data_IF_254542704362
#
_entry.id   IF_254542704362
#
_cell.length_a   1.000
_cell.length_b   1.000
_cell.length_c   1.000
_cell.angle_alpha   90.00
_cell.angle_beta   90.00
_cell.angle_gamma   90.00
#
_symmetry.space_group_name_H-M   'P 1'
#
loop_
_entity.id
_entity.type
_entity.pdbx_description
1 polymer ?
#
# COMPACT_ATOMS: atom_id res chain seq x y z
N UNK A 1 3.93 17.27 -3.51
CA UNK A 1 3.13 16.98 -2.37
C UNK A 1 1.52 17.73 -2.47
N UNK A 2 0.49 16.68 -1.89
CA UNK A 2 -0.51 17.26 -2.14
C UNK A 2 -1.55 16.73 -1.16
N UNK A 3 -3.12 17.47 -1.70
CA UNK A 3 -4.10 16.59 -0.68
C UNK A 3 -5.57 17.00 -1.50
N UNK A 4 -6.70 16.14 -0.70
CA UNK A 4 -8.31 15.97 -1.16
C UNK A 4 -8.77 16.13 -0.30
N UNK A 5 -9.33 17.14 -0.33
CA UNK A 5 -10.48 17.21 0.68
C UNK A 5 -12.12 15.93 0.53
N UNK A 6 -12.25 15.16 1.71
CA UNK A 6 -12.79 13.49 1.30
C UNK A 6 -13.94 14.05 1.82
N UNK A 7 -14.21 14.31 2.87
CA UNK A 7 -15.87 14.62 3.43
C UNK A 7 -15.41 15.78 4.33
N UNK A 8 -16.80 16.57 4.42
CA UNK A 8 -17.15 17.52 4.98
C UNK A 8 -18.81 17.31 6.16
N UNK A 9 -18.36 16.92 7.58
CA UNK A 9 -19.83 16.29 7.96
C UNK A 9 -19.91 17.50 9.13
N UNK A 10 -21.15 18.03 9.79
CA UNK A 10 -21.83 18.28 10.87
C UNK A 10 -21.84 17.58 12.14
N UNK A 11 -21.77 18.01 13.47
CA UNK A 11 -21.89 17.46 13.98
C UNK A 11 -22.88 18.41 15.23
N UNK A 12 -24.44 17.96 15.17
CA UNK A 12 -25.51 19.06 16.18
C UNK A 12 -25.12 18.27 17.57
N UNK A 13 -25.54 19.53 18.40
CA UNK A 13 -25.21 19.26 19.67
C UNK A 13 -26.39 18.44 20.16
N UNK A 14 -25.91 17.18 21.00
CA UNK A 14 -27.32 16.14 21.52
C UNK A 14 -27.06 15.22 20.47
N UNK A 15 -26.41 14.71 19.52
CA UNK A 15 -26.02 13.75 18.45
C UNK A 15 -24.71 13.11 18.25
N UNK A 16 -24.60 11.89 18.85
CA UNK A 16 -23.34 11.16 18.83
C UNK A 16 -22.38 11.05 17.60
N UNK A 17 -23.57 10.87 16.44
CA UNK A 17 -22.75 10.74 14.92
C UNK A 17 -22.92 12.09 13.89
N UNK A 18 -21.87 12.29 13.38
CA UNK A 18 -21.95 13.48 12.95
C UNK A 18 -22.77 13.08 11.03
N UNK A 19 -23.09 14.37 10.73
CA UNK A 19 -24.16 14.02 9.82
C UNK A 19 -23.05 14.61 8.59
N UNK A 20 -23.17 13.38 7.47
CA UNK A 20 -22.08 14.14 6.29
C UNK A 20 -23.13 14.93 5.31
N UNK A 21 -22.50 16.16 4.94
CA UNK A 21 -23.28 17.42 4.24
C UNK A 21 -22.21 16.89 2.70
N UNK A 22 -20.72 16.28 2.32
CA UNK A 22 -20.49 16.38 1.41
C UNK A 22 -19.48 14.96 1.62
N UNK A 23 -19.26 14.28 0.69
CA UNK A 23 -18.19 13.32 0.15
C UNK A 23 -17.84 13.23 -1.27
N UNK A 24 -16.34 13.48 -1.43
CA UNK A 24 -16.03 13.24 -2.90
C UNK A 24 -16.42 12.01 -3.46
N UNK A 25 -17.17 11.93 -4.44
CA UNK A 25 -17.73 10.71 -5.35
C UNK A 25 -16.46 9.95 -5.92
N UNK A 26 -15.37 10.72 -6.71
CA UNK A 26 -14.30 10.13 -6.63
C UNK A 26 -13.05 10.14 -6.57
N UNK A 27 -12.61 10.10 -5.26
CA UNK A 27 -11.78 10.27 -4.57
C UNK A 27 -10.28 10.43 -5.03
N UNK A 28 -10.35 8.94 -6.19
CA UNK A 28 -9.20 8.79 -6.81
C UNK A 28 -8.76 9.28 -8.15
N UNK A 29 -9.68 10.52 -8.54
CA UNK A 29 -9.44 11.01 -9.64
C UNK A 29 -8.38 12.48 -9.47
N UNK A 30 -7.37 12.19 -10.70
CA UNK A 30 -6.50 13.49 -10.84
C UNK A 30 -7.43 14.87 -10.28
N UNK A 31 -8.80 15.12 -10.89
CA UNK A 31 -9.64 15.79 -10.73
C UNK A 31 -9.64 16.86 -9.30
N UNK A 32 -10.17 15.97 -8.47
CA UNK A 32 -10.40 16.08 -6.67
C UNK A 32 -8.60 16.03 -6.24
N UNK A 33 -7.82 15.87 -6.35
CA UNK A 33 -6.24 15.92 -6.13
C UNK A 33 -5.74 18.10 -6.11
N UNK A 34 -5.33 18.26 -5.11
CA UNK A 34 -4.90 19.66 -5.44
C UNK A 34 -3.65 19.15 -4.90
N UNK A 35 -2.58 20.21 -5.86
CA UNK A 35 -0.94 20.44 -5.66
C UNK A 35 -1.09 21.33 -4.51
N UNK A 36 -0.52 21.19 -3.58
CA UNK A 36 0.02 22.28 -2.57
C UNK A 36 1.72 22.25 -1.98
N UNK A 37 2.74 21.33 -2.79
CA UNK A 37 3.65 21.83 -3.00
C UNK A 37 4.48 21.03 -3.67
N UNK A 38 5.38 21.53 -5.01
CA UNK A 38 5.83 21.07 -5.76
C UNK A 38 7.46 21.63 -5.80
N UNK A 39 8.71 20.31 -6.01
CA UNK A 39 9.78 20.48 -5.62
C UNK A 39 10.81 19.51 -6.14
N UNK A 40 11.94 19.60 -6.71
CA UNK A 40 12.74 18.93 -7.97
C UNK A 40 14.05 18.37 -6.73
N UNK A 41 13.30 17.22 -5.88
CA UNK A 41 14.21 16.76 -4.89
C UNK A 41 14.30 15.20 -4.83
N UNK A 42 15.27 14.59 -5.04
CA UNK A 42 15.49 12.98 -4.70
C UNK A 42 14.70 12.61 -3.29
N UNK A 43 13.28 11.99 -2.92
CA UNK A 43 13.33 11.31 -2.00
C UNK A 43 14.05 10.29 -1.17
N UNK A 44 14.99 10.22 -1.61
CA UNK A 44 15.76 9.24 -0.70
C UNK A 44 16.80 10.38 -0.74
N UNK A 45 16.64 11.84 -0.17
CA UNK A 45 17.61 12.87 -0.02
C UNK A 45 16.44 13.35 1.84
N UNK A 46 16.70 12.88 2.51
CA UNK A 46 16.31 13.07 3.48
C UNK A 46 16.51 14.48 4.05
N UNK A 47 17.28 15.08 3.90
CA UNK A 47 17.74 16.05 4.65
C UNK A 47 17.03 16.89 3.71
N UNK A 48 16.95 17.31 2.65
CA UNK A 48 16.42 18.37 1.67
C UNK A 48 15.06 18.23 1.98
N UNK A 49 14.72 16.81 1.70
CA UNK A 49 13.24 16.89 1.83
C UNK A 49 12.41 17.29 2.77
N UNK A 50 13.19 16.72 4.13
CA UNK A 50 12.61 17.49 5.63
C UNK A 50 12.69 18.85 5.36
N UNK A 51 14.08 19.30 4.99
CA UNK A 51 13.90 21.13 5.03
C UNK A 51 12.61 22.06 3.98
N UNK A 52 12.34 21.22 3.12
CA UNK A 52 11.33 21.70 2.59
C UNK A 52 9.68 21.31 2.66
N UNK A 53 9.54 20.38 3.39
CA UNK A 53 8.15 19.88 4.25
C UNK A 53 8.17 20.32 5.63
N UNK A 54 9.21 20.68 6.21
CA UNK A 54 9.35 20.75 7.63
C UNK A 54 8.38 22.18 7.86
N UNK A 55 7.95 22.88 6.96
CA UNK A 55 6.86 24.06 7.22
C UNK A 55 5.97 23.69 7.26
N UNK A 56 5.28 22.71 5.84
CA UNK A 56 4.28 21.85 5.82
C UNK A 56 3.57 21.11 7.21
N UNK A 57 4.82 20.53 7.43
CA UNK A 57 4.08 19.52 8.52
C UNK A 57 4.13 20.92 10.16
N UNK A 58 4.52 21.73 10.29
CA UNK A 58 4.27 22.59 10.97
C UNK A 58 3.09 23.22 11.25
N UNK A 59 2.54 23.22 10.01
CA UNK A 59 1.64 23.94 9.39
C UNK A 59 0.18 22.96 10.03
N UNK A 60 0.25 21.49 9.33
CA UNK A 60 -0.49 20.37 9.62
C UNK A 60 -0.43 20.65 11.02
N UNK A 61 0.48 20.78 12.18
CA UNK A 61 0.39 20.40 13.66
C UNK A 61 -0.81 21.40 14.34
N UNK A 62 -0.23 22.62 13.89
CA UNK A 62 -0.79 24.07 14.09
C UNK A 62 -2.47 24.11 13.67
N UNK A 63 -2.59 23.19 13.04
CA UNK A 63 -3.95 23.69 12.44
C UNK A 63 -5.14 22.27 13.08
N UNK A 64 -4.43 21.41 13.30
CA UNK A 64 -5.38 20.00 14.74
C UNK A 64 -5.98 20.97 15.40
N UNK A 65 -5.19 22.11 16.49
CA UNK A 65 -5.66 22.76 17.57
C UNK A 65 -6.80 23.87 17.45
N UNK A 66 -6.32 24.29 15.63
CA UNK A 66 -7.23 25.51 15.76
C UNK A 66 -8.88 25.50 14.95
N UNK A 67 -9.46 26.28 15.07
CA UNK A 67 -10.68 26.18 14.27
C UNK A 67 -10.54 27.55 12.83
N UNK A 68 -10.82 27.13 12.07
CA UNK A 68 -11.44 28.14 10.73
C UNK A 68 -12.16 28.00 10.63
N UNK A 69 -12.50 30.31 11.00
CA UNK A 69 -13.84 30.51 10.44
C UNK A 69 -13.62 31.39 9.24
N UNK A 70 -15.00 31.25 8.65
CA UNK A 70 -14.62 31.43 6.72
C UNK A 70 -16.33 31.95 6.64
N UNK A 71 -16.57 33.22 5.72
CA UNK A 71 -18.11 33.55 5.42
C UNK A 71 -18.58 32.69 4.51
N UNK A 72 -19.18 31.77 4.58
CA UNK A 72 -19.59 30.99 3.59
C UNK A 72 -21.18 30.70 3.54
N UNK A 73 -22.16 31.20 2.36
CA UNK A 73 -23.69 31.66 2.14
C UNK A 73 -23.94 32.73 2.83
N UNK A 74 -23.08 33.61 2.93
CA UNK A 74 -23.16 34.85 3.94
C UNK A 74 -23.45 34.75 5.46
N UNK A 75 -22.83 33.29 6.44
CA UNK A 75 -22.06 33.36 7.49
C UNK A 75 -21.38 32.98 7.53
N UNK A 76 -20.59 33.51 8.83
CA UNK A 76 -19.75 33.00 9.15
C UNK A 76 -20.24 31.52 9.93
N UNK A 77 -18.99 31.00 9.77
CA UNK A 77 -18.94 29.21 9.58
C UNK A 77 -17.64 28.61 10.49
N UNK A 78 -17.70 27.91 11.46
CA UNK A 78 -16.46 27.46 12.01
C UNK A 78 -16.34 25.89 11.54
N UNK A 79 -14.71 25.60 11.50
CA UNK A 79 -14.41 24.52 10.65
C UNK A 79 -13.67 23.90 11.30
N UNK A 80 -13.66 22.69 11.74
CA UNK A 80 -12.17 21.79 12.01
C UNK A 80 -11.51 20.91 10.92
N UNK A 81 -9.82 20.30 11.35
CA UNK A 81 -9.41 19.62 10.14
C UNK A 81 -9.25 18.24 11.05
N UNK A 82 -9.55 17.70 10.00
CA UNK A 82 -9.02 16.13 10.22
C UNK A 82 -7.95 15.48 9.31
N UNK A 83 -6.47 15.76 9.38
CA UNK A 83 -5.86 15.08 8.41
C UNK A 83 -5.54 13.47 8.27
N UNK A 84 -5.97 12.57 7.15
CA UNK A 84 -5.48 11.55 7.25
C UNK A 84 -4.23 11.37 6.05
N UNK A 85 -3.22 10.98 6.73
CA UNK A 85 -1.92 10.75 6.02
C UNK A 85 -1.81 9.46 5.03
N UNK A 86 -2.88 9.40 4.32
CA UNK A 86 -2.73 8.23 3.40
C UNK A 86 -2.28 8.44 1.83
N UNK A 87 -2.39 7.64 1.45
CA UNK A 87 -2.02 7.79 0.16
C UNK A 87 -0.54 7.94 -0.74
N UNK A 88 0.59 7.15 0.46
CA UNK A 88 1.51 6.91 0.22
C UNK A 88 2.75 6.15 0.08
N UNK A 89 3.70 5.66 -0.77
CA UNK A 89 3.91 3.95 -1.00
C UNK A 89 5.05 3.73 0.33
N UNK A 90 4.45 1.99 0.39
CA UNK A 90 5.71 1.84 1.83
C UNK A 90 6.70 2.39 1.95
N UNK A 91 7.36 2.68 0.74
CA UNK A 91 8.98 3.17 0.75
C UNK A 91 9.17 4.62 1.42
N UNK A 92 7.86 5.50 0.96
CA UNK A 92 7.89 6.75 1.10
C UNK A 92 7.41 6.88 3.10
N UNK A 93 6.43 5.40 3.32
CA UNK A 93 6.00 5.70 4.64
C UNK A 93 7.41 5.26 5.76
N UNK A 94 7.70 4.40 5.40
CA UNK A 94 8.83 3.78 6.03
C UNK A 94 10.29 4.90 6.35
N UNK A 95 10.40 5.65 5.51
CA UNK A 95 11.63 6.63 5.43
C UNK A 95 10.67 7.80 6.43
N UNK A 96 9.40 8.19 6.31
CA UNK A 96 8.49 9.12 6.81
C UNK A 96 8.64 8.92 8.49
N UNK A 97 7.96 7.70 8.58
CA UNK A 97 8.03 7.07 10.24
C UNK A 97 9.48 6.49 10.76
N UNK A 98 10.55 6.75 10.25
CA UNK A 98 11.77 6.28 10.71
C UNK A 98 11.64 4.89 10.52
N UNK A 99 11.30 4.07 9.99
CA UNK A 99 11.72 2.58 9.73
C UNK A 99 13.08 1.75 8.94
N UNK A 100 13.12 1.41 9.27
CA UNK A 100 14.61 0.15 8.60
C UNK A 100 13.45 0.40 6.80
N UNK A 101 14.31 0.21 5.40
CA UNK A 101 13.96 -0.15 4.58
C UNK A 101 13.14 -1.02 3.85
N UNK A 102 12.54 -1.73 2.82
CA UNK A 102 11.26 -2.71 2.62
C UNK A 102 12.16 -4.00 2.44
N UNK A 103 13.58 -3.45 2.78
CA UNK A 103 14.02 -5.55 2.59
C UNK A 103 13.86 -5.63 4.00
N UNK A 104 13.98 -4.96 4.76
CA UNK A 104 13.94 -5.21 6.53
C UNK A 104 13.61 -6.61 7.25
N UNK A 105 14.53 -7.19 7.79
CA UNK A 105 13.65 -8.31 8.76
C UNK A 105 12.27 -8.24 9.17
N UNK A 106 11.70 -6.69 9.16
CA UNK A 106 10.92 -6.11 9.81
C UNK A 106 9.69 -6.06 8.87
N UNK A 107 8.75 -6.88 8.81
CA UNK A 107 8.15 -6.73 7.43
C UNK A 107 7.17 -5.76 6.96
N UNK A 108 6.44 -5.61 8.08
CA UNK A 108 5.45 -4.77 8.30
C UNK A 108 5.18 -3.04 8.59
N UNK A 109 5.05 -2.05 8.67
CA UNK A 109 4.46 -0.99 8.67
C UNK A 109 3.62 -0.40 9.86
N UNK A 110 2.47 -1.80 10.14
CA UNK A 110 1.68 -1.94 10.94
C UNK A 110 1.90 -2.50 12.55
N UNK A 111 2.59 -3.75 12.07
CA UNK A 111 2.26 -4.30 13.47
C UNK A 111 4.21 -4.65 13.47
N UNK A 112 4.88 -5.55 14.33
CA UNK A 112 6.18 -5.59 14.81
C UNK A 112 7.05 -7.36 14.41
N UNK A 113 6.03 -7.62 13.66
CA UNK A 113 6.01 -9.16 12.84
C UNK A 113 7.35 -9.16 12.58
N UNK A 114 8.15 -10.23 12.46
CA UNK A 114 9.66 -10.38 11.51
C UNK A 114 9.37 -11.14 10.15
N UNK A 115 10.19 -11.35 8.99
CA UNK A 115 9.44 -11.84 7.78
C UNK A 115 9.22 -13.56 8.15
N UNK A 116 10.11 -14.03 8.98
CA UNK A 116 10.18 -15.33 9.69
C UNK A 116 8.29 -15.26 10.05
N UNK A 117 8.51 -15.14 11.30
CA UNK A 117 7.27 -15.56 12.20
C UNK A 117 5.80 -14.74 11.09
N UNK A 118 6.23 -13.94 10.74
CA UNK A 118 4.62 -13.65 9.48
C UNK A 118 4.23 -14.66 8.82
N UNK A 119 5.69 -14.92 7.89
CA UNK A 119 5.63 -16.36 7.29
C UNK A 119 5.06 -17.96 7.56
N UNK A 120 5.18 -17.91 8.58
CA UNK A 120 4.46 -19.04 9.77
C UNK A 120 3.36 -18.80 10.10
N UNK A 121 3.03 -17.56 10.83
CA UNK A 121 1.58 -17.44 10.97
C UNK A 121 1.11 -16.05 10.21
N UNK A 122 0.34 -15.87 9.33
CA UNK A 122 0.56 -15.24 8.34
C UNK A 122 -1.21 -14.42 8.05
N UNK A 123 -1.85 -14.74 8.99
CA UNK A 123 -3.46 -14.19 9.46
C UNK A 123 -3.45 -13.43 11.06
N UNK A 124 -3.16 -14.07 11.65
CA UNK A 124 -3.04 -13.24 12.95
C UNK A 124 -2.38 -12.39 13.32
N UNK A 125 -2.96 -11.53 13.13
CA UNK A 125 -1.92 -9.85 13.62
C UNK A 125 -2.59 -8.87 13.78
N UNK A 126 -2.36 -8.07 15.26
CA UNK A 126 -2.97 -6.91 15.24
C UNK A 126 -2.04 -5.70 15.08
N UNK A 127 -2.92 -4.40 14.44
CA UNK A 127 -1.78 -2.93 14.28
C UNK A 127 -1.25 -2.66 15.71
N UNK A 128 -0.15 -2.51 15.86
CA UNK A 128 0.41 -1.99 16.93
C UNK A 128 1.22 -0.49 17.18
N UNK A 129 1.93 -0.27 15.89
CA UNK A 129 2.62 1.29 15.25
C UNK A 129 1.75 1.94 15.34
N UNK A 130 2.39 3.25 15.48
CA UNK A 130 1.77 4.34 15.96
C UNK A 130 3.02 5.42 15.51
N UNK A 131 2.47 6.48 15.19
CA UNK A 131 3.44 7.54 14.79
C UNK A 131 3.84 8.27 16.22
N UNK A 132 3.09 8.53 17.53
CA UNK A 132 3.46 8.27 18.85
C UNK A 132 4.63 7.24 19.29
N UNK A 133 4.01 6.10 19.66
CA UNK A 133 5.22 4.69 19.61
C UNK A 133 6.63 5.07 18.54
N UNK A 134 6.64 5.18 17.27
CA UNK A 134 7.68 5.26 16.43
C UNK A 134 8.77 6.07 17.68
N UNK A 135 8.09 7.68 18.05
CA UNK A 135 8.87 8.44 18.43
C UNK A 135 9.77 7.99 19.36
N UNK A 136 8.78 7.07 20.68
CA UNK A 136 8.82 6.92 21.76
C UNK A 136 10.49 5.88 21.61
N UNK A 137 10.44 4.66 20.78
CA UNK A 137 11.32 3.94 20.16
C UNK A 137 12.49 4.53 19.88
N UNK A 138 12.32 5.13 19.07
CA UNK A 138 13.71 6.29 18.68
C UNK A 138 14.10 6.75 19.73
N UNK A 139 13.61 7.38 20.44
CA UNK A 139 14.50 7.86 21.82
C UNK A 139 15.14 6.74 22.35
N UNK A 140 14.59 5.51 22.63
CA UNK A 140 15.07 4.49 23.13
C UNK A 140 16.38 4.10 22.08
N UNK A 141 16.19 3.90 21.13
CA UNK A 141 17.06 3.48 20.28
C UNK A 141 18.62 4.72 19.90
N UNK A 142 18.30 5.82 20.47
CA UNK A 142 19.43 6.41 20.69
C UNK A 142 19.63 6.98 21.84
N UNK A 143 19.19 6.64 22.86
CA UNK A 143 19.63 6.79 24.36
C UNK A 143 20.16 5.52 24.50
N UNK A 144 20.05 3.84 24.29
CA UNK A 144 19.99 2.86 24.55
C UNK A 144 20.16 2.83 26.23
N UNK A 145 19.17 3.16 26.91
CA UNK A 145 19.25 3.26 28.18
C UNK A 145 19.75 1.57 29.38
N UNK A 146 19.95 0.53 28.71
CA UNK A 146 19.86 -0.42 28.98
C UNK A 146 21.33 -1.39 28.13
N UNK A 147 21.39 -0.37 27.41
CA UNK A 147 23.55 -1.06 27.29
C UNK A 147 23.57 -1.67 25.99
N UNK A 148 22.58 -2.51 25.26
CA UNK A 148 21.98 -3.56 24.90
C UNK A 148 23.34 -3.50 23.38
N UNK A 149 23.16 -4.33 22.55
CA UNK A 149 24.22 -4.64 21.66
C UNK A 149 23.57 -4.17 20.26
N UNK A 150 24.05 -3.62 18.95
CA UNK A 150 23.71 -3.26 18.01
C UNK A 150 21.84 -4.34 17.39
N UNK A 151 22.51 -5.48 17.80
CA UNK A 151 21.56 -6.49 17.07
C UNK A 151 20.02 -6.44 18.08
N UNK A 152 20.49 -6.65 19.60
CA UNK A 152 19.68 -6.78 20.54
C UNK A 152 18.24 -5.35 20.58
N UNK A 153 18.95 -3.91 20.26
CA UNK A 153 18.82 -2.59 20.44
C UNK A 153 17.48 -2.62 19.18
N UNK A 154 17.82 -2.95 18.15
CA UNK A 154 17.64 -3.11 16.59
C UNK A 154 16.66 -3.97 17.18
N UNK A 155 15.96 -5.23 17.95
CA UNK A 155 15.01 -6.08 18.00
C UNK A 155 14.57 -5.73 19.37
N UNK A 156 14.65 -4.58 20.35
CA UNK A 156 13.97 -4.00 20.76
C UNK A 156 12.70 -3.32 20.92
N UNK A 157 13.75 -2.39 19.75
CA UNK A 157 13.10 -1.34 18.87
C UNK A 157 12.25 -1.18 17.85
N UNK A 158 11.91 -2.88 17.37
CA UNK A 158 11.69 -3.77 16.18
C UNK A 158 11.67 -2.49 14.86
N UNK A 159 13.02 -2.42 14.46
CA UNK A 159 13.77 -1.86 13.37
C UNK A 159 13.55 -0.09 13.53
N UNK A 160 12.88 0.49 14.66
CA UNK A 160 12.71 2.36 14.44
C UNK A 160 14.54 2.77 14.91
N UNK A 161 15.59 3.18 13.58
CA UNK A 161 16.22 3.58 13.64
C UNK A 161 16.34 4.49 13.29
N UNK A 162 15.67 5.65 12.69
CA UNK A 162 15.79 6.91 12.56
C UNK A 162 14.49 7.46 13.50
N UNK A 163 14.22 8.75 13.71
CA UNK A 163 13.24 10.14 13.92
C UNK A 163 11.77 9.91 13.31
N UNK A 164 11.16 9.59 13.83
CA UNK A 164 9.97 9.96 12.50
C UNK A 164 9.56 11.60 12.14
N UNK A 165 9.30 11.93 10.94
CA UNK A 165 8.83 13.49 11.22
C UNK A 165 7.75 14.14 10.78
N UNK A 166 7.55 12.87 10.14
CA UNK A 166 5.43 13.03 9.56
C UNK A 166 4.62 12.03 10.01
N UNK A 167 3.64 12.67 10.80
CA UNK A 167 3.00 11.18 11.13
C UNK A 167 1.94 11.10 9.93
N UNK A 168 2.39 9.79 9.99
CA UNK A 168 1.01 8.82 8.69
C UNK A 168 0.03 8.04 9.33
N UNK A 169 -1.36 7.90 8.79
CA UNK A 169 -2.33 7.02 9.33
C UNK A 169 -1.51 5.40 8.94
N UNK A 170 -1.61 4.57 9.78
CA UNK A 170 -1.78 3.10 10.01
C UNK A 170 -2.03 2.31 8.83
N UNK A 171 -2.39 2.76 7.71
CA UNK A 171 -3.17 1.80 6.92
C UNK A 171 -2.67 1.35 5.29
N UNK A 172 -3.32 0.84 4.95
CA UNK A 172 -2.32 0.33 3.32
C UNK A 172 -2.51 0.64 1.59
N UNK A 173 -1.72 1.40 1.20
CA UNK A 173 -2.02 1.65 0.33
C UNK A 173 -2.66 0.17 -1.10
N UNK A 174 -3.79 1.16 -1.75
CA UNK A 174 -4.42 -0.07 -2.26
C UNK A 174 -3.64 -0.23 -3.69
N UNK A 175 -3.06 1.11 -4.33
CA UNK A 175 -2.60 0.84 -5.33
C UNK A 175 -1.52 -0.24 -5.44
N UNK A 176 -0.52 -0.12 -4.79
CA UNK A 176 0.96 -0.39 -4.51
C UNK A 176 0.64 -1.94 -4.02
N UNK A 177 -0.31 -2.32 -3.20
CA UNK A 177 -0.97 -3.15 -2.76
C UNK A 177 -1.30 -4.26 -3.88
N UNK A 178 -2.05 -3.57 -5.13
CA UNK A 178 -2.28 -4.41 -6.00
C UNK A 178 -0.89 -4.74 -7.13
N UNK A 179 -0.40 -3.70 -6.88
CA UNK A 179 1.14 -3.94 -8.13
C UNK A 179 2.06 -4.73 -7.19
N UNK A 180 2.38 -4.85 -6.28
CA UNK A 180 3.05 -6.13 -5.12
C UNK A 180 2.13 -7.25 -5.24
N UNK A 181 1.35 -7.75 -5.22
CA UNK A 181 0.72 -8.79 -5.15
C UNK A 181 0.86 -9.06 -6.90
N UNK A 182 0.30 -8.47 -7.97
CA UNK A 182 0.54 -9.11 -9.07
C UNK A 182 2.00 -9.37 -8.95
N UNK A 183 2.68 -8.96 -8.87
CA UNK A 183 4.16 -9.22 -9.67
C UNK A 183 4.70 -10.59 -8.30
N UNK A 184 4.06 -10.90 -7.32
CA UNK A 184 4.29 -11.85 -6.59
C UNK A 184 3.50 -13.19 -7.43
N UNK A 185 2.40 -13.23 -7.62
CA UNK A 185 1.67 -14.08 -8.45
C UNK A 185 2.40 -13.97 -9.65
N UNK A 186 2.73 -12.87 -10.54
CA UNK A 186 3.65 -13.58 -11.59
C UNK A 186 5.34 -13.88 -11.58
N UNK A 187 5.55 -14.16 -10.35
CA UNK A 187 6.93 -14.86 -9.96
C UNK A 187 5.88 -16.25 -9.56
N UNK A 188 5.11 -16.56 -8.85
CA UNK A 188 4.62 -17.83 -8.86
C UNK A 188 4.15 -18.84 -9.93
N UNK A 189 3.22 -17.77 -11.01
CA UNK A 189 3.29 -18.31 -12.42
C UNK A 189 4.85 -18.86 -13.23
N UNK A 190 5.62 -18.16 -12.99
CA UNK A 190 6.72 -18.92 -13.66
C UNK A 190 7.47 -20.10 -12.59
N UNK A 191 6.93 -19.87 -11.72
CA UNK A 191 7.75 -20.81 -10.69
C UNK A 191 6.94 -22.24 -11.08
N UNK A 192 5.86 -21.60 -11.61
CA UNK A 192 4.68 -23.33 -11.63
C UNK A 192 4.95 -23.72 -13.37
N UNK A 193 5.53 -22.51 -14.49
CA UNK A 193 5.29 -23.47 -15.48
C UNK A 193 7.21 -24.11 -15.53
N UNK A 194 7.70 -23.55 -14.16
CA UNK A 194 8.90 -24.85 -14.46
C UNK A 194 9.05 -25.46 -13.11
N UNK A 195 8.30 -25.74 -12.67
CA UNK A 195 7.70 -26.83 -11.61
C UNK A 195 8.93 -26.58 -10.63
N UNK A 196 9.28 -25.74 -10.21
CA UNK A 196 10.60 -25.37 -9.06
C UNK A 196 10.49 -25.58 -7.88
N UNK A 197 9.25 -26.69 -7.16
CA UNK A 197 8.98 -27.47 -6.31
C UNK A 197 9.38 -28.60 -6.20
N UNK A 198 9.85 -29.26 -7.89
CA UNK A 198 10.46 -30.41 -7.92
C UNK A 198 11.91 -30.27 -7.81
N UNK A 199 12.61 -28.91 -8.09
CA UNK A 199 13.64 -28.90 -8.47
C UNK A 199 14.43 -26.86 -7.88
N UNK A 200 14.61 -27.30 -6.69
CA UNK A 200 14.93 -26.15 -5.94
C UNK A 200 15.61 -24.91 -5.99
N UNK A 201 16.46 -25.47 -7.35
CA UNK A 201 17.90 -24.37 -7.48
C UNK A 201 17.87 -24.32 -8.85
N UNK A 202 16.90 -23.74 -9.81
CA UNK A 202 17.28 -23.55 -11.28
C UNK A 202 17.71 -22.58 -11.64
N UNK A 203 18.51 -22.66 -12.79
CA UNK A 203 19.44 -21.86 -13.37
C UNK A 203 18.96 -20.20 -13.74
N UNK A 204 19.95 -19.18 -14.15
CA UNK A 204 19.68 -18.24 -14.58
C UNK A 204 18.52 -17.87 -16.01
N UNK A 205 19.26 -19.12 -16.71
CA UNK A 205 18.69 -19.56 -18.19
C UNK A 205 17.31 -20.00 -18.11
N UNK A 206 17.37 -20.56 -16.91
CA UNK A 206 15.70 -21.49 -16.92
C UNK A 206 15.09 -20.82 -16.84
N UNK A 207 15.34 -19.84 -15.65
CA UNK A 207 14.16 -18.76 -15.02
C UNK A 207 13.99 -17.48 -16.09
N UNK A 208 15.01 -17.37 -16.93
CA UNK A 208 14.94 -16.15 -18.35
C UNK A 208 13.92 -16.97 -19.55
N UNK A 209 13.67 -18.09 -19.39
CA UNK A 209 13.37 -19.01 -20.33
C UNK A 209 12.02 -19.41 -20.15
N UNK A 210 11.62 -19.19 -18.90
CA UNK A 210 9.94 -20.00 -17.77
C UNK A 210 9.43 -18.33 -18.19
N UNK A 211 10.14 -17.38 -17.92
CA UNK A 211 9.41 -15.65 -18.16
C UNK A 211 9.18 -15.54 -19.86
N UNK A 212 10.24 -15.93 -20.14
CA UNK A 212 9.94 -15.35 -21.90
C UNK A 212 8.20 -16.67 -22.24
N UNK A 213 8.41 -17.91 -22.14
CA UNK A 213 7.48 -18.46 -22.30
C UNK A 213 5.96 -17.86 -21.60
N UNK A 214 5.57 -17.38 -20.30
CA UNK A 214 4.59 -16.69 -19.48
C UNK A 214 3.85 -15.35 -20.33
N UNK A 215 5.29 -14.69 -20.44
CA UNK A 215 5.21 -13.61 -21.07
C UNK A 215 4.74 -13.56 -23.09
N UNK A 216 4.95 -14.71 -23.76
CA UNK A 216 4.56 -15.22 -24.95
C UNK A 216 3.01 -15.25 -24.92
N UNK A 217 2.56 -16.22 -24.15
CA UNK A 217 1.42 -16.93 -24.03
C UNK A 217 0.65 -15.60 -22.84
N UNK A 218 0.68 -14.80 -22.07
CA UNK A 218 0.10 -13.69 -21.95
C UNK A 218 0.04 -12.46 -23.33
N UNK A 219 0.66 -12.90 -24.10
CA UNK A 219 0.75 -11.80 -24.98
C UNK A 219 -0.28 -12.30 -25.96
N UNK A 220 -0.11 -13.61 -26.47
CA UNK A 220 -0.80 -14.27 -27.18
C UNK A 220 -2.56 -14.22 -27.20
N UNK A 221 -3.07 -14.73 -26.07
CA UNK A 221 -4.04 -14.65 -25.19
C UNK A 221 -4.66 -13.52 -24.69
N UNK A 222 -4.07 -12.88 -23.54
CA UNK A 222 -4.50 -11.68 -23.18
C UNK A 222 -3.96 -10.38 -24.01
N UNK A 223 -3.46 -10.28 -24.71
CA UNK A 223 -2.86 -9.35 -25.40
C UNK A 223 -2.15 -8.00 -24.17
N UNK A 224 -1.38 -9.03 -23.56
CA UNK A 224 -0.49 -8.69 -22.29
C UNK A 224 0.75 -8.10 -23.04
N UNK A 225 1.64 -7.12 -23.25
CA UNK A 225 2.74 -6.61 -23.80
C UNK A 225 3.49 -7.10 -22.35
N UNK A 226 5.00 -7.80 -22.48
CA UNK A 226 5.60 -7.47 -21.19
C UNK A 226 6.34 -6.19 -20.92
N UNK A 227 6.29 -6.07 -20.12
CA UNK A 227 6.78 -4.84 -19.29
C UNK A 227 7.88 -4.77 -18.22
N UNK A 228 9.12 -4.04 -17.99
CA UNK A 228 9.95 -3.96 -17.47
C UNK A 228 9.63 -3.89 -16.18
N UNK A 229 8.36 -3.09 -15.35
CA UNK A 229 8.19 -2.77 -13.88
C UNK A 229 6.46 -3.15 -14.23
N UNK A 230 6.14 -3.97 -13.14
CA UNK A 230 4.73 -3.56 -12.82
C UNK A 230 3.95 -2.93 -12.67
N UNK A 231 2.78 -2.58 -13.96
CA UNK A 231 1.79 -1.13 -13.54
C UNK A 231 0.26 -1.68 -12.91
N UNK A 232 -0.26 -0.64 -12.51
CA UNK A 232 -1.31 -1.00 -12.17
C UNK A 232 -2.67 -1.39 -13.10
N UNK A 233 -2.15 -0.95 -14.43
CA UNK A 233 -2.64 -1.64 -15.71
C UNK A 233 -2.40 -3.25 -15.99
N UNK A 234 -1.70 -3.38 -16.17
CA UNK A 234 -0.86 -4.52 -16.10
C UNK A 234 -1.76 -5.77 -14.83
N UNK A 235 -1.34 -5.17 -13.64
CA UNK A 235 -1.92 -5.88 -12.69
C UNK A 235 -3.00 -6.13 -12.55
N UNK A 236 -4.01 -4.98 -12.82
CA UNK A 236 -5.89 -5.20 -13.03
C UNK A 236 -5.89 -6.41 -13.98
N UNK A 237 -5.05 -6.61 -15.27
CA UNK A 237 -5.70 -7.83 -16.27
C UNK A 237 -5.22 -9.09 -16.00
N UNK A 238 -3.76 -8.88 -14.97
CA UNK A 238 -3.13 -10.12 -14.63
C UNK A 238 -4.03 -10.99 -13.65
N UNK A 239 -4.66 -9.85 -12.68
CA UNK A 239 -5.25 -10.66 -11.61
C UNK A 239 -6.38 -11.01 -11.87
N UNK A 240 -6.77 -11.87 -12.54
CA UNK A 240 -8.21 -12.40 -12.84
C UNK A 240 -8.28 -14.17 -12.98
N UNK A 241 -9.37 -14.33 -13.07
CA UNK A 241 -9.43 -16.07 -13.30
C UNK A 241 -9.34 -16.48 -14.55
N UNK A 242 -9.69 -15.56 -15.51
CA UNK A 242 -9.24 -15.79 -16.71
C UNK A 242 -7.80 -16.04 -17.38
N UNK A 243 -7.77 -15.00 -16.38
CA UNK A 243 -5.80 -14.72 -16.79
C UNK A 243 -4.77 -16.21 -16.39
N UNK A 244 -5.16 -16.34 -15.00
CA UNK A 244 -4.54 -17.77 -14.43
C UNK A 244 -4.91 -18.66 -15.43
N UNK A 245 -6.63 -19.25 -16.21
CA UNK A 245 -6.50 -20.57 -16.87
C UNK A 245 -5.94 -20.11 -18.28
N UNK A 246 -5.48 -19.16 -18.79
CA UNK A 246 -4.10 -18.86 -19.85
C UNK A 246 -3.13 -19.48 -18.92
N UNK A 247 -2.78 -19.57 -17.71
CA UNK A 247 -1.36 -19.98 -17.43
C UNK A 247 -1.15 -21.04 -16.74
N UNK A 248 -2.57 -21.47 -16.90
CA UNK A 248 -2.98 -22.86 -16.42
C UNK A 248 -2.70 -23.70 -17.08
N UNK A 249 -2.73 -23.42 -18.86
CA UNK A 249 -2.41 -23.92 -20.43
C UNK A 249 -1.18 -24.43 -20.43
N UNK A 250 0.21 -23.44 -19.42
CA UNK A 250 1.17 -24.20 -19.36
C UNK A 250 2.12 -24.72 -18.03
N UNK A 251 1.20 -25.38 -17.32
CA UNK A 251 1.74 -25.71 -16.16
C UNK A 251 1.41 -27.30 -16.41
N UNK A 252 2.44 -28.27 -15.98
CA UNK A 252 1.72 -29.62 -16.40
C UNK A 252 1.49 -30.16 -15.67
N UNK A 253 1.24 -30.23 -14.09
CA UNK A 253 0.29 -30.95 -13.29
C UNK A 253 -1.00 -30.30 -12.81
N UNK A 254 -2.14 -31.13 -13.27
CA UNK A 254 -3.16 -30.92 -13.00
C UNK A 254 -3.91 -30.39 -11.85
N UNK A 255 -3.15 -31.83 -10.61
CA UNK A 255 -3.15 -30.58 -9.42
C UNK A 255 -2.67 -29.27 -9.06
N UNK A 256 -1.45 -28.95 -9.50
CA UNK A 256 -0.93 -27.54 -9.48
C UNK A 256 -1.74 -26.42 -10.26
N UNK A 257 -2.65 -26.90 -11.29
CA UNK A 257 -3.57 -25.96 -12.13
C UNK A 257 -4.73 -25.98 -11.24
N UNK A 258 -5.40 -26.33 -10.20
CA UNK A 258 -6.22 -26.76 -9.70
C UNK A 258 -6.25 -25.58 -8.17
N UNK A 259 -4.84 -25.87 -7.94
CA UNK A 259 -4.15 -25.07 -6.71
C UNK A 259 -3.96 -23.23 -7.26
N UNK A 260 -3.38 -23.45 -7.94
CA UNK A 260 -3.62 -21.90 -8.71
C UNK A 260 -4.52 -21.26 -8.59
N UNK A 261 -5.35 -21.83 -9.76
CA UNK A 261 -7.14 -21.96 -9.81
C UNK A 261 -7.72 -20.99 -8.67
N UNK A 262 -8.09 -22.46 -7.37
CA UNK A 262 -7.92 -21.81 -6.36
C UNK A 262 -7.59 -20.98 -5.44
N UNK A 263 -6.06 -20.47 -5.27
CA UNK A 263 -5.60 -19.04 -4.85
C UNK A 263 -5.99 -17.81 -5.72
N UNK A 264 -6.49 -18.02 -7.13
CA UNK A 264 -7.04 -16.84 -7.57
C UNK A 264 -8.20 -16.80 -7.35
N UNK A 265 -9.21 -17.43 -7.17
CA UNK A 265 -10.23 -17.71 -7.19
C UNK A 265 -10.33 -16.75 -5.21
N UNK A 266 -10.07 -17.30 -4.37
CA UNK A 266 -9.67 -16.59 -3.03
C UNK A 266 -9.23 -15.31 -3.21
N UNK A 267 -8.15 -14.93 -3.90
CA UNK A 267 -7.69 -13.68 -4.30
C UNK A 267 -8.91 -12.82 -4.68
N UNK A 268 -9.17 -12.82 -5.77
CA UNK A 268 -10.74 -12.70 -6.46
C UNK A 268 -11.43 -11.98 -5.80
N UNK A 269 -11.74 -12.97 -4.81
CA UNK A 269 -13.16 -13.06 -3.55
C UNK A 269 -12.60 -11.64 -2.60
N UNK A 270 -11.23 -11.93 -2.14
CA UNK A 270 -11.02 -10.86 -1.10
C UNK A 270 -10.53 -8.93 -1.78
N UNK A 271 -10.28 -9.03 -2.71
CA UNK A 271 -9.53 -7.93 -3.50
C UNK A 271 -10.97 -7.02 -3.49
N UNK A 272 -12.17 -6.87 -4.01
CA UNK A 272 -12.89 -5.77 -3.74
C UNK A 272 -13.00 -5.04 -2.40
N UNK A 273 -12.71 -5.77 -1.22
CA UNK A 273 -13.05 -5.04 0.27
C UNK A 273 -11.52 -3.67 0.33
N UNK A 274 -10.50 -4.60 0.12
CA UNK A 274 -9.70 -3.02 0.29
C UNK A 274 -9.43 -2.12 -1.18
N UNK A 275 -10.24 -2.35 -2.53
CA UNK A 275 -10.21 -1.55 -3.43
C UNK A 275 -11.78 -1.14 -3.58
N UNK A 276 -12.72 -1.06 -3.09
CA UNK A 276 -13.86 -0.55 -3.20
C UNK A 276 -13.81 0.74 -2.37
N UNK A 277 -14.84 1.77 -2.99
CA UNK A 277 -14.86 3.28 -1.69
C UNK A 277 -15.44 3.07 -0.38
N UNK A 278 -16.33 1.83 -0.50
CA UNK A 278 -17.46 1.55 0.45
C UNK A 278 -17.53 -0.06 0.66
N UNK A 279 -16.96 -0.53 0.84
CA UNK A 279 -16.89 -2.12 1.17
C UNK A 279 -17.90 -2.90 1.92
N UNK A 280 -18.26 -1.69 2.99
CA UNK A 280 -19.78 -2.35 3.63
C UNK A 280 -21.05 -2.10 2.89
N UNK A 281 -21.05 -1.09 1.59
CA UNK A 281 -22.31 -1.23 0.61
C UNK A 281 -22.08 -1.79 -0.64
N UNK A 282 -20.71 -1.93 -0.79
CA UNK A 282 -20.65 -1.93 -2.66
C UNK A 282 -20.05 -3.82 -2.26
N UNK A 283 -19.82 -4.39 -1.48
CA UNK A 283 -19.12 -6.10 -1.23
C UNK A 283 -19.11 -5.82 0.19
N UNK A 284 -20.30 -6.41 0.86
CA UNK A 284 -21.18 -6.63 2.15
C UNK A 284 -20.41 -8.19 2.13
N UNK A 285 -20.83 -9.03 1.32
CA UNK A 285 -20.51 -10.51 1.56
C UNK A 285 -18.95 -10.76 1.36
N UNK A 286 -18.02 -10.57 0.12
CA UNK A 286 -16.95 -10.32 0.64
C UNK A 286 -16.03 -9.94 2.02
N UNK A 287 -16.43 -9.17 2.54
CA UNK A 287 -16.25 -8.28 3.86
C UNK A 287 -16.61 -9.16 5.10
N UNK A 288 -17.50 -9.73 4.94
CA UNK A 288 -17.82 -10.27 5.78
C UNK A 288 -17.03 -11.81 5.74
N UNK A 289 -16.64 -12.64 5.06
CA UNK A 289 -16.00 -13.40 4.26
C UNK A 289 -14.80 -13.59 4.94
N UNK A 290 -14.18 -12.24 4.55
CA UNK A 290 -12.64 -11.98 4.78
C UNK A 290 -11.72 -12.78 5.34
N UNK A 291 -11.70 -12.76 7.02
CA UNK A 291 -11.05 -13.36 7.68
C UNK A 291 -11.21 -15.03 7.28
N UNK A 292 -11.91 -15.60 7.00
CA UNK A 292 -12.50 -17.04 6.33
C UNK A 292 -11.58 -17.15 5.19
N UNK A 293 -11.14 -16.48 3.87
CA UNK A 293 -10.73 -16.62 2.93
C UNK A 293 -9.72 -16.21 3.00
N UNK A 294 -8.84 -15.25 4.33
CA UNK A 294 -7.58 -14.93 4.18
C UNK A 294 -6.91 -16.38 4.88
N UNK A 295 -7.63 -17.34 5.57
CA UNK A 295 -7.02 -18.03 6.48
C UNK A 295 -7.15 -19.37 4.94
N UNK A 296 -8.19 -19.22 4.33
CA UNK A 296 -7.67 -20.31 3.47
C UNK A 296 -6.89 -20.10 2.30
N UNK A 297 -6.28 -19.15 1.78
CA UNK A 297 -5.52 -18.34 1.25
C UNK A 297 -4.28 -19.07 1.79
N UNK A 298 -4.00 -19.02 3.02
CA UNK A 298 -2.61 -18.85 4.17
C UNK A 298 -2.68 -20.24 3.72
N UNK A 299 -3.19 -20.89 4.22
CA UNK A 299 -3.14 -22.88 4.28
C UNK A 299 -3.12 -23.28 3.31
N UNK A 300 -3.26 -22.49 1.94
CA UNK A 300 -3.13 -22.84 0.57
C UNK A 300 -1.32 -22.68 0.42
N UNK A 301 -1.40 -21.35 0.87
CA UNK A 301 0.34 -20.95 0.77
C UNK A 301 1.33 -21.95 1.42
N UNK A 302 0.67 -21.88 2.64
CA UNK A 302 1.59 -22.90 4.07
C UNK A 302 1.96 -24.45 3.12
N UNK A 303 0.74 -25.17 2.73
CA UNK A 303 0.44 -26.56 2.07
C UNK A 303 1.33 -26.57 0.39
N UNK A 304 0.66 -26.39 -0.47
CA UNK A 304 0.87 -26.29 -1.89
C UNK A 304 2.38 -25.32 -2.23
N UNK A 305 2.07 -24.17 -1.46
CA UNK A 305 3.00 -23.12 -2.14
C UNK A 305 4.52 -23.47 -1.30
N UNK A 306 4.33 -23.61 -0.11
CA UNK A 306 5.68 -24.09 0.86
C UNK A 306 6.74 -23.53 0.49
N UNK A 307 7.00 -24.21 -0.57
CA UNK A 307 8.67 -24.69 -1.89
C UNK A 307 8.96 -22.84 -1.13
N UNK A 308 8.34 -21.90 -1.68
CA UNK A 308 8.15 -20.67 -2.16
C UNK A 308 8.31 -19.59 -0.71
N UNK A 309 7.00 -20.32 -0.05
CA UNK A 309 6.56 -19.39 1.34
C UNK A 309 7.96 -19.67 2.89
N UNK A 310 8.21 -20.78 2.83
CA UNK A 310 9.28 -21.10 4.19
C UNK A 310 9.65 -19.91 4.34
N UNK A 311 10.15 -19.69 5.13
CA UNK A 311 10.82 -18.47 6.16
C UNK A 311 10.59 -17.03 5.41
N UNK A 312 9.77 -16.53 4.22
CA UNK A 312 9.67 -15.45 3.80
C UNK A 312 8.08 -15.46 3.35
N UNK A 313 7.88 -14.15 3.38
CA UNK A 313 6.41 -13.54 2.76
C UNK A 313 7.03 -12.15 2.57
N UNK A 314 6.44 -11.57 1.07
CA UNK A 314 6.56 -10.09 0.98
C UNK A 314 5.36 -9.46 1.43
N UNK A 315 5.82 -7.91 1.76
CA UNK A 315 4.86 -6.87 2.67
C UNK A 315 3.54 -6.85 2.53
N UNK A 316 3.66 -6.61 1.32
CA UNK A 316 2.02 -6.58 0.74
C UNK A 316 1.07 -7.88 0.76
N UNK A 317 2.07 -8.91 0.72
CA UNK A 317 1.11 -9.88 0.89
C UNK A 317 0.76 -10.35 2.32
N UNK A 318 1.69 -10.05 3.46
CA UNK A 318 1.26 -10.14 5.02
C UNK A 318 0.55 -8.88 5.12
N UNK A 319 0.23 -7.45 4.79
CA UNK A 319 -0.58 -6.92 5.56
C UNK A 319 -1.82 -7.01 4.46
N UNK A 320 -2.40 -7.53 3.11
CA UNK A 320 -3.24 -7.96 2.72
C UNK A 320 -4.00 -8.94 3.45
N UNK A 321 -3.39 -10.17 4.08
CA UNK A 321 -3.59 -11.59 4.54
C UNK A 321 -4.27 -10.79 5.90
N UNK A 322 -3.44 -10.16 7.23
CA UNK A 322 -3.79 -10.00 8.06
C UNK A 322 -4.04 -8.79 8.81
N UNK A 323 -4.07 -7.48 8.03
CA UNK A 323 -4.81 -6.31 8.52
C UNK A 323 -5.72 -5.76 7.60
N UNK A 324 -6.15 -6.15 6.46
CA UNK A 324 -7.03 -5.47 6.06
C UNK A 324 -8.81 -5.46 6.88
N UNK A 325 -8.86 -6.56 7.08
CA UNK A 325 -10.17 -6.16 8.17
C UNK A 325 -10.16 -5.18 9.13
N UNK A 326 -9.07 -5.19 10.14
CA UNK A 326 -8.70 -4.10 11.25
C UNK A 326 -8.95 -2.95 10.26
N UNK A 327 -8.26 -2.35 9.37
CA UNK A 327 -8.29 -1.52 9.18
C UNK A 327 -9.64 -0.66 8.46
N UNK A 328 -10.22 -1.64 7.68
CA UNK A 328 -11.65 -1.51 6.89
C UNK A 328 -12.98 -1.18 8.70
N UNK A 329 -12.63 -1.97 9.60
CA UNK A 329 -13.70 -1.76 10.82
C UNK A 329 -13.15 -0.15 11.15
N UNK A 330 -12.31 -0.14 11.20
CA UNK A 330 -11.66 1.43 11.93
C UNK A 330 -11.59 2.43 10.68
N UNK A 331 -11.53 2.28 9.26
CA UNK A 331 -11.58 3.84 8.50
C UNK A 331 -12.56 3.78 7.78
N UNK A 332 -13.47 2.57 7.79
CA UNK A 332 -15.18 2.41 6.86
C UNK A 332 -14.42 2.28 5.54
N UNK A 333 -12.80 1.94 4.82
CA UNK A 333 -12.84 1.91 3.55
C UNK A 333 -10.67 1.81 3.28
N UNK A 334 -10.49 1.54 2.42
CA UNK A 334 -9.17 1.42 2.21
C UNK A 334 -9.05 2.33 0.93
N UNK A 335 -9.47 1.68 -0.19
CA UNK A 335 -9.56 1.75 -1.33
C UNK A 335 -10.40 3.21 -2.05
N UNK A 336 -10.72 4.05 -1.20
CA UNK A 336 -10.80 5.47 -0.80
C UNK A 336 -9.79 6.31 -0.49
N UNK A 337 -8.91 6.19 0.21
CA UNK A 337 -7.68 6.70 0.32
C UNK A 337 -6.35 5.87 -0.13
N UNK A 338 -6.44 5.28 -1.14
CA UNK A 338 -5.54 5.06 -2.03
C UNK A 338 -4.92 6.36 -2.58
N UNK A 339 -3.19 5.82 -3.27
CA UNK A 339 -2.46 6.70 -3.45
C UNK A 339 -2.76 7.46 -5.30
N UNK A 340 -4.21 6.46 -5.95
CA UNK A 340 -4.04 6.36 -6.95
C UNK A 340 -4.48 7.81 -7.68
N UNK A 341 -5.63 8.60 -7.13
CA UNK A 341 -5.49 10.28 -6.94
C UNK A 341 -4.13 11.37 -7.39
N UNK A 342 -3.29 10.83 -6.20
CA UNK A 342 -1.74 11.47 -6.19
C UNK A 342 -0.98 11.16 -7.27
N UNK A 343 -0.83 9.81 -7.80
CA UNK A 343 -0.16 9.26 -8.78
C UNK A 343 -1.13 9.56 -10.17
N UNK A 344 -2.37 9.75 -10.22
CA UNK A 344 -2.67 9.96 -11.74
C UNK A 344 -2.55 11.73 -12.23
N UNK A 345 -1.97 12.26 -10.50
CA UNK A 345 -2.10 13.81 -10.53
C UNK A 345 -0.50 14.29 -11.76
N UNK A 346 0.15 13.23 -11.48
CA UNK A 346 1.80 13.00 -11.90
C UNK A 346 1.78 13.31 -13.19
N UNK A 347 0.89 12.94 -14.21
CA UNK A 347 0.31 12.99 -15.63
C UNK A 347 -0.26 14.03 -15.70
N UNK A 348 -0.55 14.69 -15.07
CA UNK A 348 -1.24 16.60 -15.02
C UNK A 348 0.49 16.64 -14.94
N UNK A 349 1.38 17.13 -13.82
CA UNK A 349 2.19 17.64 -13.65
C UNK A 349 3.04 17.40 -14.91
N UNK A 350 3.59 16.44 -15.58
CA UNK A 350 4.07 16.34 -16.85
C UNK A 350 3.09 17.15 -17.84
N UNK A 351 2.72 17.07 -18.13
CA UNK A 351 1.55 17.97 -18.85
C UNK A 351 1.69 19.45 -19.06
N UNK A 352 1.49 19.77 -17.67
CA UNK A 352 1.42 21.25 -17.32
C UNK A 352 2.76 21.88 -17.43
N UNK A 353 3.77 21.16 -16.97
CA UNK A 353 4.81 21.35 -17.33
C UNK A 353 5.56 21.61 -18.62
N UNK A 354 5.17 21.17 -19.71
CA UNK A 354 5.31 21.01 -20.90
C UNK A 354 4.90 21.44 -22.00
N UNK A 355 3.21 21.80 -21.77
CA UNK A 355 2.60 23.13 -22.25
C UNK A 355 1.82 23.80 -21.73
N UNK A 356 2.14 24.18 -20.51
CA UNK A 356 1.50 25.51 -19.44
C UNK A 356 2.41 26.15 -18.82
N UNK A 357 3.49 25.37 -18.69
CA UNK A 357 4.56 26.56 -17.65
C UNK A 357 5.72 27.44 -18.98
N UNK A 358 5.97 28.71 -18.28
CA UNK A 358 7.67 28.76 -18.87
C UNK A 358 8.92 28.00 -18.86
N UNK A 359 9.21 27.56 -20.13
CA UNK A 359 10.31 26.92 -20.08
C UNK A 359 12.10 26.98 -19.54
N UNK A 360 11.59 27.76 -18.29
CA UNK A 360 12.77 28.28 -17.42
C UNK A 360 12.60 28.16 -15.82
N UNK A 361 13.46 27.38 -15.33
CA UNK A 361 14.09 27.08 -14.37
C UNK A 361 13.29 27.60 -13.01
N UNK A 362 13.22 28.93 -12.83
CA UNK A 362 12.81 29.77 -11.76
C UNK A 362 11.37 30.27 -11.72
N UNK A 363 10.66 29.74 -12.92
CA UNK A 363 9.32 30.23 -13.03
C UNK A 363 8.58 28.92 -13.54
N UNK A 364 9.56 28.16 -13.85
CA UNK A 364 8.58 26.26 -14.43
C UNK A 364 8.13 25.66 -13.47
N UNK A 365 7.71 26.10 -12.19
CA UNK A 365 6.91 25.36 -10.79
C UNK A 365 6.19 26.12 -9.64
N UNK A 366 6.22 27.52 -10.82
CA UNK A 366 5.03 28.58 -10.24
C UNK A 366 3.88 28.58 -11.37
N UNK A 367 4.03 28.53 -12.43
CA UNK A 367 2.86 28.21 -13.68
C UNK A 367 2.30 26.60 -13.41
#
# INVERSE_FOLDING_TARGET
FSFTVMSISIRVEGEDDGITIFQEPKPNSELSCRPLCLMFVDESDHETLTAILGPVVAERKAMMESRLIISVGGLLRSFRFFFRGTGYDEKMVREMEGLEASGSTYVCTLCDSTRAEASQNMVLHSITRSHDENLERYEIWRKNPFSESADELRDRVKGVSAKPFMETLPTLDALHCDIGNATEFYKIFQDEIGEVYQRSNPSREERRRWRSTLDKQLRNKLKLKPVMRMNGNYARRLMTCEAVEVVCELVPSEERREALKRLMDLYVQMKPVWRSTCPSRDCPDQLCRYSYNSQQFADLLSTTFKYRYDGKITNYLHKTLAHVPEIIERDGSIGAWASEGNESGNKLFRRFRKMNARQSKPFELED
#
